data_IF_877663922835
#
_entry.id   IF_877663922835
#
_cell.length_a   1.000
_cell.length_b   1.000
_cell.length_c   1.000
_cell.angle_alpha   90.00
_cell.angle_beta   90.00
_cell.angle_gamma   90.00
#
_symmetry.space_group_name_H-M   'P 1'
#
loop_
_entity.id
_entity.type
_entity.pdbx_description
1 polymer ?
#
# COMPACT_ATOMS: atom_id res chain seq x y z
N UNK A 1 -7.80 -1.93 -28.89
CA UNK A 1 -8.30 -2.69 -27.75
C UNK A 1 -6.82 -3.22 -26.66
N UNK A 2 -5.65 -3.46 -27.59
CA UNK A 2 -4.74 -4.30 -26.76
C UNK A 2 -3.52 -3.60 -26.05
N UNK A 3 -3.71 -2.00 -26.15
CA UNK A 3 -2.82 -1.31 -25.94
C UNK A 3 -3.88 -0.64 -25.09
N UNK A 4 -5.04 -0.89 -24.79
CA UNK A 4 -5.52 -0.78 -23.10
C UNK A 4 -5.50 -1.70 -22.39
N UNK A 5 -5.60 -2.83 -22.66
CA UNK A 5 -4.89 -4.10 -21.99
C UNK A 5 -3.77 -4.03 -21.31
N UNK A 6 -2.37 -3.39 -22.08
CA UNK A 6 -1.43 -3.37 -21.81
C UNK A 6 -1.71 -2.26 -20.76
N UNK A 7 -2.07 -1.25 -20.76
CA UNK A 7 -2.26 -0.09 -20.03
C UNK A 7 -2.98 -1.03 -18.24
N UNK A 8 -4.08 -1.08 -18.34
CA UNK A 8 -4.35 -1.92 -17.36
C UNK A 8 -4.26 -3.14 -16.71
N UNK A 9 -2.85 -3.63 -17.53
CA UNK A 9 -1.99 -5.05 -16.80
C UNK A 9 -1.14 -4.10 -16.46
N UNK A 10 -1.09 -2.73 -16.50
CA UNK A 10 0.46 -2.01 -15.61
C UNK A 10 0.22 -2.17 -14.40
N UNK A 11 1.29 -2.40 -13.57
CA UNK A 11 1.78 -2.64 -12.09
C UNK A 11 1.51 -1.61 -11.55
N UNK A 12 1.53 -0.13 -12.17
CA UNK A 12 1.63 1.13 -11.55
C UNK A 12 0.31 1.49 -11.61
N UNK A 13 -1.06 1.00 -12.58
CA UNK A 13 -2.25 0.86 -12.28
C UNK A 13 -2.98 0.61 -11.01
N UNK A 14 -2.79 1.67 -9.80
CA UNK A 14 -3.71 1.15 -8.76
C UNK A 14 -5.45 1.02 -8.64
N UNK A 15 -5.80 -0.33 -9.06
CA UNK A 15 -7.29 -0.24 -8.90
C UNK A 15 -8.18 0.21 -8.20
N UNK A 16 -9.37 0.89 -7.92
CA UNK A 16 -9.99 1.11 -6.79
C UNK A 16 -10.02 0.46 -5.43
N UNK A 17 -10.73 -0.79 -6.01
CA UNK A 17 -10.60 -1.70 -5.29
C UNK A 17 -9.60 -2.90 -6.18
N UNK A 18 -9.08 -3.86 -4.72
CA UNK A 18 -7.92 -4.49 -5.02
C UNK A 18 -8.80 -6.15 -4.65
N UNK A 19 -9.45 -6.91 -5.63
CA UNK A 19 -9.79 -7.96 -5.50
C UNK A 19 -9.19 -9.33 -4.87
N UNK A 20 -9.77 -10.01 -4.21
CA UNK A 20 -9.07 -10.82 -3.47
C UNK A 20 -8.45 -10.66 -2.11
N UNK A 21 -8.99 -9.38 -1.67
CA UNK A 21 -8.01 -8.56 -0.28
C UNK A 21 -9.15 -8.12 0.49
N UNK A 22 -10.74 -8.48 0.44
CA UNK A 22 -11.62 -7.80 0.69
C UNK A 22 -11.48 -8.05 2.45
N UNK A 23 -11.60 -9.30 3.08
CA UNK A 23 -11.02 -9.51 4.19
C UNK A 23 -9.58 -9.05 5.11
N UNK A 24 -8.61 -8.95 4.35
CA UNK A 24 -7.74 -8.19 5.08
C UNK A 24 -8.15 -6.65 4.95
N UNK A 25 -8.49 -6.32 3.99
CA UNK A 25 -9.40 -4.59 3.69
C UNK A 25 -9.82 -4.70 4.67
N UNK A 26 -11.60 -5.71 5.03
CA UNK A 26 -12.27 -5.07 6.24
C UNK A 26 -11.48 -4.84 7.39
N UNK A 27 -10.43 -6.06 7.83
CA UNK A 27 -9.66 -6.05 9.02
C UNK A 27 -8.99 -5.06 9.53
N UNK A 28 -8.49 -4.17 8.21
CA UNK A 28 -7.29 -3.38 8.72
C UNK A 28 -8.54 -2.11 8.82
N UNK A 29 -9.16 -1.91 8.45
CA UNK A 29 -10.32 -1.01 8.47
C UNK A 29 -11.17 -1.07 9.37
N UNK A 30 -11.37 -2.12 10.10
CA UNK A 30 -12.17 -2.03 11.41
C UNK A 30 -10.87 -1.68 12.49
N UNK A 31 -9.87 -2.35 12.13
CA UNK A 31 -9.05 -2.14 13.40
C UNK A 31 -8.70 -0.36 13.39
N UNK A 32 -8.37 0.15 12.71
CA UNK A 32 -8.57 1.59 12.70
C UNK A 32 -9.57 2.32 12.79
N UNK A 33 -10.33 2.18 12.48
CA UNK A 33 -11.43 2.55 12.74
C UNK A 33 -12.21 2.62 14.47
N UNK A 34 -11.84 1.50 14.46
CA UNK A 34 -11.97 1.62 15.79
C UNK A 34 -11.12 2.59 17.23
N UNK A 35 -9.67 2.14 16.66
CA UNK A 35 -8.72 3.01 17.40
C UNK A 35 -8.69 4.40 17.07
N UNK A 36 -9.73 5.28 16.09
CA UNK A 36 -9.45 6.27 15.72
C UNK A 36 -11.27 7.16 16.40
N UNK A 37 -12.03 6.06 16.84
CA UNK A 37 -13.37 5.97 17.69
C UNK A 37 -13.20 6.36 18.53
N UNK A 38 -12.38 5.34 18.97
CA UNK A 38 -12.14 5.20 20.79
C UNK A 38 -10.62 6.41 20.85
N UNK A 39 -10.68 7.16 20.16
CA UNK A 39 -9.24 7.87 20.73
C UNK A 39 -8.01 7.66 20.57
N UNK A 40 -8.40 6.24 21.11
CA UNK A 40 -6.96 5.24 21.69
C UNK A 40 -5.88 5.30 20.26
N UNK A 41 -4.44 5.31 21.36
CA UNK A 41 -3.50 5.14 20.32
C UNK A 41 -3.35 3.79 19.96
N UNK A 42 -2.58 3.22 18.88
CA UNK A 42 -2.69 1.83 18.91
C UNK A 42 -1.40 1.41 17.42
N UNK A 43 -0.68 0.10 17.55
CA UNK A 43 -0.35 0.06 16.34
C UNK A 43 -0.62 -1.46 15.77
N UNK A 44 -0.56 -0.89 14.60
CA UNK A 44 -1.13 -2.32 13.69
C UNK A 44 0.00 -2.97 12.76
N UNK A 45 0.53 -4.34 12.90
CA UNK A 45 1.65 -4.75 12.25
C UNK A 45 1.30 -5.61 10.98
N UNK A 46 1.21 -5.18 9.66
CA UNK A 46 1.23 -5.62 8.19
C UNK A 46 1.84 -6.31 7.84
N UNK A 47 2.04 -7.66 7.60
CA UNK A 47 3.25 -8.60 7.52
C UNK A 47 2.50 -9.36 5.27
N UNK A 48 3.87 -9.74 5.08
CA UNK A 48 3.37 -10.79 4.25
C UNK A 48 4.53 -10.82 2.99
N UNK A 49 4.28 -11.53 2.06
CA UNK A 49 5.87 -11.77 0.85
C UNK A 49 5.90 -10.36 0.05
N UNK A 50 6.56 -10.01 -0.78
CA UNK A 50 6.29 -9.05 -1.62
C UNK A 50 5.60 -9.25 -2.54
N UNK A 51 4.87 -8.12 -3.13
CA UNK A 51 3.88 -8.47 -4.12
C UNK A 51 2.50 -8.83 -4.23
N UNK A 52 2.28 -8.82 -2.63
CA UNK A 52 0.60 -9.65 -1.96
C UNK A 52 -0.25 -8.33 -2.18
N UNK A 53 0.39 -7.36 -2.05
CA UNK A 53 -0.70 -5.76 -1.95
C UNK A 53 -0.85 -5.34 -0.92
N UNK A 54 0.04 -5.64 0.10
CA UNK A 54 -0.16 -5.02 1.62
C UNK A 54 -0.24 -3.29 1.61
N UNK A 55 0.55 -3.08 0.87
CA UNK A 55 0.71 -1.27 0.67
C UNK A 55 -0.86 -0.39 -0.15
N UNK A 56 -1.12 -1.35 -1.47
CA UNK A 56 -1.87 -1.05 -2.06
C UNK A 56 -3.60 -0.86 -1.24
N UNK A 57 -3.51 -2.17 -0.31
CA UNK A 57 -4.48 -2.40 0.65
C UNK A 57 -4.77 -1.18 1.66
N UNK A 58 -4.08 -1.08 2.23
CA UNK A 58 -3.60 0.16 2.73
C UNK A 58 -3.72 1.69 2.60
N UNK A 59 -3.83 1.70 1.41
CA UNK A 59 -4.00 3.23 0.65
C UNK A 59 -5.25 3.17 0.25
N UNK A 60 -6.06 2.10 -0.07
CA UNK A 60 -7.04 1.77 0.01
C UNK A 60 -8.27 2.15 0.95
N UNK A 61 -8.02 1.17 2.23
CA UNK A 61 -8.47 1.84 3.54
C UNK A 61 -8.26 3.46 4.10
N UNK A 62 -6.93 3.51 3.75
CA UNK A 62 -6.76 4.80 4.42
C UNK A 62 -7.67 5.83 3.21
N UNK A 63 -7.68 5.66 2.20
CA UNK A 63 -8.68 7.06 1.52
C UNK A 63 -9.82 6.46 1.79
N UNK A 64 -10.88 5.19 1.87
CA UNK A 64 -11.86 5.31 2.31
C UNK A 64 -12.36 5.76 4.19
N UNK A 65 -11.12 6.01 4.80
CA UNK A 65 -11.32 6.44 6.18
C UNK A 65 -11.17 7.83 5.68
N UNK A 66 -10.90 8.47 4.68
CA UNK A 66 -10.35 9.96 4.30
C UNK A 66 -12.17 9.87 3.74
N UNK A 67 -12.54 9.59 3.28
CA UNK A 67 -14.32 9.58 2.78
C UNK A 67 -14.99 10.02 3.90
N UNK A 68 -15.02 8.77 4.72
CA UNK A 68 -16.06 8.76 5.47
C UNK A 68 -15.36 9.86 6.43
N UNK A 69 -14.66 10.81 7.02
CA UNK A 69 -14.07 11.70 7.58
C UNK A 69 -14.48 12.91 7.10
N UNK A 70 -14.55 12.84 5.80
CA UNK A 70 -15.40 14.14 4.82
C UNK A 70 -16.90 14.10 4.83
N UNK A 71 -17.44 12.67 5.32
CA UNK A 71 -18.99 12.54 4.90
C UNK A 71 -19.19 13.05 6.37
N UNK A 72 -18.19 13.44 7.75
CA UNK A 72 -18.20 13.48 9.19
C UNK A 72 -19.06 12.07 9.52
N UNK A 73 -18.70 10.73 9.37
CA UNK A 73 -19.14 9.89 9.62
C UNK A 73 -17.74 9.45 10.98
N UNK A 74 -16.78 9.50 11.11
CA UNK A 74 -15.12 9.62 11.50
C UNK A 74 -14.77 10.54 12.11
N UNK A 75 -13.65 10.83 12.76
CA UNK A 75 -13.03 11.28 13.18
C UNK A 75 -11.81 12.06 12.69
N UNK A 76 -11.90 13.61 12.34
CA UNK A 76 -10.86 14.16 11.14
C UNK A 76 -9.17 13.27 11.40
N UNK A 77 -8.68 12.68 10.83
CA UNK A 77 -7.01 12.37 11.15
C UNK A 77 -6.10 13.13 10.20
N UNK A 78 -5.25 13.09 11.00
CA UNK A 78 -3.94 13.32 10.03
C UNK A 78 -2.87 12.04 9.10
N UNK A 79 -2.84 12.19 8.31
CA UNK A 79 -2.18 10.47 7.50
C UNK A 79 -0.77 11.16 6.95
N UNK A 80 0.06 10.48 7.21
CA UNK A 80 1.59 10.34 6.94
C UNK A 80 2.29 9.39 6.87
N UNK A 81 2.69 9.11 5.26
CA UNK A 81 3.12 8.27 4.36
C UNK A 81 4.95 8.45 4.95
N UNK A 82 5.58 7.31 5.23
CA UNK A 82 7.04 6.94 5.49
C UNK A 82 7.37 5.60 5.13
N UNK A 83 8.15 6.00 4.25
CA UNK A 83 8.45 4.82 3.31
C UNK A 83 10.02 4.56 3.15
N UNK A 84 10.34 3.47 3.84
CA UNK A 84 11.88 2.94 4.07
C UNK A 84 12.80 3.53 3.08
N UNK A 85 12.33 2.92 1.74
CA UNK A 85 13.13 3.13 0.44
C UNK A 85 13.41 4.42 -0.13
N UNK A 86 12.63 5.69 0.37
CA UNK A 86 12.46 6.94 -0.27
C UNK A 86 13.35 8.02 0.62
N UNK A 87 13.68 6.79 1.92
CA UNK A 87 14.60 7.71 3.17
C UNK A 87 15.78 7.12 3.07
N UNK A 88 16.68 8.34 3.24
CA UNK A 88 18.10 8.01 2.87
C UNK A 88 18.93 7.19 4.65
N UNK A 89 17.99 7.96 5.58
CA UNK A 89 18.86 7.97 6.93
C UNK A 89 17.24 7.31 8.05
N UNK A 90 17.54 6.45 8.34
CA UNK A 90 16.32 5.71 9.49
C UNK A 90 15.89 7.04 10.41
N UNK A 91 16.53 8.33 10.70
CA UNK A 91 16.44 9.04 11.92
C UNK A 91 15.58 10.11 10.84
N UNK A 92 15.89 10.43 9.41
CA UNK A 92 15.08 11.45 8.41
C UNK A 92 13.56 11.01 9.21
N UNK A 93 12.98 9.93 9.17
CA UNK A 93 11.74 9.32 9.47
C UNK A 93 10.88 10.34 10.61
N UNK A 94 11.95 11.13 12.10
CA UNK A 94 11.41 11.50 12.76
C UNK A 94 11.02 13.40 12.20
N UNK A 95 12.01 13.72 11.56
CA UNK A 95 11.35 15.20 10.87
C UNK A 95 10.43 14.94 9.46
N UNK A 96 10.21 13.82 9.10
CA UNK A 96 8.74 13.48 8.39
C UNK A 96 7.61 13.92 9.04
N UNK A 97 7.86 13.30 10.18
CA UNK A 97 6.54 12.66 11.12
C UNK A 97 6.16 14.05 11.77
N UNK A 98 7.45 14.69 12.68
CA UNK A 98 7.27 16.39 12.83
C UNK A 98 6.64 16.69 12.44
N UNK A 99 7.12 17.57 10.95
CA UNK A 99 6.50 17.80 9.63
C UNK A 99 5.17 18.45 9.62
N UNK A 100 4.89 16.68 9.28
CA UNK A 100 2.99 16.86 9.08
C UNK A 100 2.53 16.75 10.45
N UNK A 101 2.73 16.66 11.96
CA UNK A 101 2.10 16.76 13.49
C UNK A 101 2.20 18.03 13.58
N UNK A 102 2.96 19.18 13.35
CA UNK A 102 3.39 20.27 13.56
C UNK A 102 2.59 21.35 12.74
N UNK A 103 1.47 20.96 11.50
CA UNK A 103 0.95 21.46 10.79
C UNK A 103 1.29 22.31 10.16
N UNK A 104 2.70 22.31 9.54
CA UNK A 104 4.05 23.52 8.89
C UNK A 104 3.18 22.75 7.13
N UNK A 105 3.01 23.65 6.68
CA UNK A 105 2.23 23.25 5.26
C UNK A 105 4.01 23.57 3.93
N UNK A 106 3.96 22.37 4.28
CA UNK A 106 5.34 21.99 3.21
C UNK A 106 5.22 22.82 1.79
N UNK A 107 4.28 23.09 1.74
CA UNK A 107 3.90 24.10 0.31
C UNK A 107 4.20 25.60 0.80
N UNK A 108 3.69 26.24 1.49
CA UNK A 108 4.20 27.40 1.60
C UNK A 108 5.23 28.01 2.78
N UNK A 109 5.98 27.14 3.28
CA UNK A 109 7.05 27.05 4.12
C UNK A 109 8.40 26.38 3.78
N UNK A 110 8.53 25.38 2.86
CA UNK A 110 9.70 24.42 2.53
C UNK A 110 9.54 23.48 3.60
N UNK A 111 10.14 22.32 3.43
CA UNK A 111 10.60 21.26 4.55
C UNK A 111 11.20 21.80 5.79
N UNK A 112 10.49 21.36 6.81
CA UNK A 112 11.38 22.34 8.32
C UNK A 112 12.77 21.71 8.19
N UNK A 113 13.75 22.57 8.11
CA UNK A 113 14.65 21.78 8.39
C UNK A 113 15.43 21.76 10.35
N UNK A 114 14.96 20.85 10.23
CA UNK A 114 14.46 20.42 12.04
C UNK A 114 15.64 19.11 11.74
N UNK A 115 16.51 19.00 12.52
CA UNK A 115 17.41 18.35 12.54
C UNK A 115 16.97 16.76 13.64
N UNK A 116 17.01 15.70 13.45
CA UNK A 116 16.16 14.70 13.59
C UNK A 116 16.09 14.29 15.15
N UNK A 117 17.04 14.95 15.99
CA UNK A 117 17.16 14.48 17.35
C UNK A 117 16.09 15.94 17.89
N UNK A 118 16.44 16.68 17.25
CA UNK A 118 15.10 17.77 17.71
C UNK A 118 13.99 17.53 17.52
N UNK A 119 13.44 16.78 16.24
CA UNK A 119 12.55 16.44 15.73
C UNK A 119 12.36 15.50 16.87
N UNK A 120 13.02 14.65 16.82
CA UNK A 120 12.87 13.42 18.31
C UNK A 120 12.20 14.09 19.63
N UNK A 121 12.54 15.24 20.25
CA UNK A 121 12.50 15.71 21.52
C UNK A 121 11.26 16.06 21.61
N UNK A 122 10.84 16.67 20.32
CA UNK A 122 9.48 17.37 20.35
C UNK A 122 8.21 16.38 20.09
N UNK A 123 8.53 15.37 18.90
CA UNK A 123 7.48 14.19 19.14
C UNK A 123 7.17 13.76 20.31
N UNK A 124 8.37 13.57 21.07
CA UNK A 124 8.40 12.65 22.42
C UNK A 124 7.22 13.51 23.48
N UNK A 125 7.54 14.91 23.63
CA UNK A 125 7.19 15.96 24.14
C UNK A 125 5.68 15.84 23.51
N UNK A 126 5.33 16.21 22.46
CA UNK A 126 4.35 16.09 21.99
C UNK A 126 3.57 14.77 22.04
N UNK A 127 3.68 13.37 21.68
CA UNK A 127 3.10 12.41 22.62
C UNK A 127 3.36 11.84 24.03
N UNK A 128 3.95 12.36 24.73
CA UNK A 128 4.54 11.98 26.09
C UNK A 128 3.93 12.56 27.37
N UNK A 129 2.62 13.24 27.24
CA UNK A 129 1.92 13.76 28.33
C UNK A 129 2.41 15.20 28.86
N UNK A 130 3.74 15.50 27.99
CA UNK A 130 4.23 17.56 29.19
C UNK A 130 3.63 18.36 27.97
N UNK A 131 2.36 19.08 28.29
CA UNK A 131 2.23 20.18 28.29
C UNK A 131 0.53 20.54 28.15
N UNK A 132 -0.02 20.91 28.77
CA UNK A 132 -1.33 21.91 28.75
C UNK A 132 -1.81 22.86 28.12
N UNK A 133 -0.42 23.24 26.82
CA UNK A 133 0.10 24.40 26.18
C UNK A 133 1.11 23.89 25.07
N UNK A 134 -0.03 23.40 23.99
CA UNK A 134 0.80 22.81 22.74
C UNK A 134 0.04 21.52 22.13
N UNK A 135 -1.41 21.84 22.46
CA UNK A 135 -2.14 20.81 21.86
C UNK A 135 -1.89 21.85 20.32
N UNK A 136 -1.50 21.03 19.31
CA UNK A 136 -1.73 21.62 18.01
C UNK A 136 -3.07 21.99 17.51
N UNK A 137 -2.94 22.60 16.68
CA UNK A 137 -4.15 23.62 16.30
C UNK A 137 -5.38 22.80 15.76
N UNK A 138 -5.47 21.20 15.91
CA UNK A 138 -6.35 19.85 15.24
C UNK A 138 -5.35 19.32 16.28
N UNK A 139 -6.56 18.44 17.87
CA UNK A 139 -6.59 17.83 19.21
C UNK A 139 -6.90 16.31 18.22
N UNK A 140 -6.40 16.06 17.20
CA UNK A 140 -7.02 14.90 16.08
C UNK A 140 -6.31 14.02 16.36
N UNK A 141 -6.96 12.89 15.86
CA UNK A 141 -5.42 11.46 15.43
C UNK A 141 -4.63 11.76 14.25
N UNK A 142 -3.23 11.13 14.47
CA UNK A 142 -2.60 10.67 13.73
C UNK A 142 -2.32 9.09 13.57
N UNK A 143 -2.57 8.99 11.85
CA UNK A 143 -2.38 7.88 11.04
C UNK A 143 -1.27 7.49 10.56
N UNK A 144 -0.51 6.95 10.84
CA UNK A 144 1.33 6.79 9.82
C UNK A 144 1.27 5.95 9.52
N UNK A 145 1.39 5.33 8.01
CA UNK A 145 2.18 4.46 7.49
C UNK A 145 3.61 4.37 7.31
N UNK A 146 4.01 3.15 8.02
CA UNK A 146 5.23 3.12 7.63
C UNK A 146 5.44 1.67 7.30
N UNK A 147 6.14 2.50 5.48
CA UNK A 147 5.87 1.61 4.33
C UNK A 147 7.43 0.95 4.27
N UNK A 148 7.65 -0.33 3.85
CA UNK A 148 8.55 -1.30 4.18
C UNK A 148 9.74 -0.38 5.36
N UNK A 149 9.14 -1.45 6.29
CA UNK A 149 9.85 -0.94 8.12
C UNK A 149 11.00 -1.82 7.96
N UNK A 150 11.07 -3.10 7.37
CA UNK A 150 12.17 -3.74 7.24
C UNK A 150 13.42 -3.09 6.75
N UNK A 151 13.23 -1.73 6.13
CA UNK A 151 14.57 -0.86 5.80
C UNK A 151 14.96 0.08 6.65
N UNK A 152 13.89 0.55 7.64
CA UNK A 152 14.09 1.19 8.76
C UNK A 152 15.17 0.46 10.01
N UNK A 153 14.98 -0.86 9.99
CA UNK A 153 15.65 -1.30 10.91
C UNK A 153 17.01 -1.34 10.82
N UNK A 154 17.56 -0.46 11.69
CA UNK A 154 19.19 -0.28 12.00
C UNK A 154 19.53 -1.25 13.35
N UNK A 155 21.04 -1.37 13.54
CA UNK A 155 21.52 -2.21 14.56
C UNK A 155 20.59 -1.82 16.19
N UNK A 156 21.02 -0.19 16.09
CA UNK A 156 20.60 0.05 17.35
C UNK A 156 18.82 0.44 17.23
N UNK A 157 18.12 -0.22 16.41
CA UNK A 157 16.45 -0.32 16.44
C UNK A 157 16.18 1.02 16.90
N UNK A 158 16.83 2.10 17.51
CA UNK A 158 15.64 3.39 17.96
C UNK A 158 14.81 3.94 17.60
N UNK A 159 14.66 3.70 16.15
CA UNK A 159 14.03 4.90 15.36
C UNK A 159 12.43 3.73 15.55
N UNK A 160 12.55 2.49 15.02
CA UNK A 160 11.41 1.45 15.16
C UNK A 160 10.60 1.39 16.85
N UNK A 161 11.64 1.21 17.56
CA UNK A 161 11.49 1.29 18.69
C UNK A 161 10.43 2.63 19.47
N UNK A 162 10.79 3.55 19.31
CA UNK A 162 10.21 5.08 19.38
C UNK A 162 8.70 5.20 19.03
N UNK A 163 8.76 4.51 17.37
CA UNK A 163 7.13 4.77 16.80
C UNK A 163 6.65 3.75 17.09
N UNK A 164 6.78 2.75 18.05
CA UNK A 164 6.03 1.70 18.19
C UNK A 164 5.56 2.48 20.21
N UNK A 165 6.70 2.83 20.64
CA UNK A 165 6.51 3.09 21.98
C UNK A 165 5.83 4.24 21.84
N UNK A 166 5.52 5.54 21.08
CA UNK A 166 4.53 6.79 21.16
C UNK A 166 3.47 6.09 20.93
N UNK A 167 2.88 5.32 20.53
CA UNK A 167 1.05 4.82 20.51
C UNK A 167 0.79 3.88 22.00
N UNK A 168 1.73 3.56 22.78
CA UNK A 168 1.52 2.77 24.10
C UNK A 168 1.42 4.00 24.83
N UNK A 169 1.83 5.15 25.18
CA UNK A 169 1.78 6.19 25.85
C UNK A 169 0.42 6.41 26.00
N UNK A 170 0.04 6.88 27.57
CA UNK A 170 -1.47 7.62 28.06
C UNK A 170 -1.83 8.87 27.00
N UNK A 171 -2.71 8.94 26.48
CA UNK A 171 -3.33 10.03 26.01
C UNK A 171 -3.05 10.30 24.03
N UNK A 172 -1.88 9.53 23.89
CA UNK A 172 -1.32 9.66 22.68
C UNK A 172 -2.28 9.34 21.83
N UNK A 173 -2.97 9.70 21.00
CA UNK A 173 -3.85 9.31 19.43
C UNK A 173 -3.14 9.31 18.26
N UNK A 174 -2.14 8.32 18.21
CA UNK A 174 -1.31 7.87 16.88
C UNK A 174 -1.57 6.55 16.79
N UNK A 175 -1.92 6.91 15.52
CA UNK A 175 -2.30 4.82 15.04
C UNK A 175 -0.52 4.90 14.23
N UNK A 176 -0.25 3.57 14.58
CA UNK A 176 0.61 3.31 13.24
C UNK A 176 0.43 2.09 12.74
N UNK A 177 0.59 2.49 11.24
CA UNK A 177 0.29 1.10 10.40
C UNK A 177 1.89 0.59 9.82
N UNK A 178 2.41 0.02 10.67
CA UNK A 178 3.54 -0.74 9.93
C UNK A 178 3.52 -2.15 9.35
N UNK A 179 3.80 -1.51 7.85
CA UNK A 179 4.08 -2.71 6.34
C UNK A 179 5.22 -3.18 6.64
N UNK A 180 5.42 -4.71 6.24
CA UNK A 180 7.24 -5.17 6.12
C UNK A 180 6.62 -6.21 5.72
N UNK A 181 8.17 -6.93 4.85
CA UNK A 181 7.76 -8.34 4.26
C UNK A 181 8.22 -9.46 4.99
N UNK A 182 8.89 -9.40 6.51
CA UNK A 182 8.78 -10.37 7.11
C UNK A 182 7.97 -10.36 8.40
N UNK A 183 7.81 -11.76 9.03
CA UNK A 183 6.65 -12.34 9.95
C UNK A 183 7.21 -11.76 11.15
N UNK A 184 8.81 -12.23 11.71
CA UNK A 184 9.51 -12.44 12.63
C UNK A 184 10.07 -11.07 12.97
N UNK A 185 9.97 -10.04 12.18
CA UNK A 185 10.60 -8.61 12.45
C UNK A 185 10.26 -8.18 14.13
N UNK A 186 9.02 -7.93 14.61
CA UNK A 186 8.02 -7.49 15.70
C UNK A 186 9.51 -8.02 16.42
N UNK A 187 9.20 -9.81 16.38
CA UNK A 187 9.97 -10.52 17.26
C UNK A 187 11.66 -10.69 17.80
N UNK A 188 11.80 -9.98 16.55
CA UNK A 188 13.54 -9.95 16.77
C UNK A 188 14.30 -8.43 17.17
N UNK A 189 12.85 -7.83 16.80
CA UNK A 189 13.68 -6.23 16.84
C UNK A 189 12.81 -5.20 18.07
N UNK A 190 11.88 -6.01 18.74
CA UNK A 190 11.17 -5.37 20.06
C UNK A 190 11.47 -5.62 21.26
N UNK A 191 11.30 -5.11 22.27
CA UNK A 191 11.28 -5.56 23.65
C UNK A 191 10.27 -6.11 24.08
N UNK A 192 10.38 -7.19 25.24
CA UNK A 192 8.89 -7.82 25.21
C UNK A 192 7.74 -7.23 25.99
N UNK A 193 7.70 -5.74 26.00
CA UNK A 193 6.50 -4.71 26.56
C UNK A 193 5.33 -4.01 25.01
N UNK A 194 6.57 -4.29 23.97
CA UNK A 194 6.34 -3.71 22.57
C UNK A 194 5.35 -4.47 22.05
N UNK A 195 6.22 -5.83 22.07
CA UNK A 195 5.65 -7.62 21.62
C UNK A 195 4.29 -8.05 21.68
N UNK A 196 4.50 -7.51 23.20
CA UNK A 196 2.81 -7.88 23.81
C UNK A 196 1.43 -7.22 23.38
N UNK A 197 1.63 -5.79 23.09
CA UNK A 197 0.32 -5.04 22.54
C UNK A 197 0.51 -5.19 20.88
N UNK A 198 1.85 -5.40 20.58
CA UNK A 198 1.72 -5.65 18.98
C UNK A 198 0.98 -6.73 18.46
N UNK A 199 1.31 -7.89 19.27
CA UNK A 199 0.67 -9.28 18.89
C UNK A 199 -0.63 -9.38 19.36
N UNK A 200 -1.29 -8.16 19.53
CA UNK A 200 -3.05 -8.35 18.82
C UNK A 200 -3.36 -8.02 17.98
N UNK A 201 -2.96 -7.31 16.89
CA UNK A 201 -3.42 -6.79 15.64
C UNK A 201 -2.25 -6.83 14.57
N UNK A 202 -1.51 -8.32 14.54
CA UNK A 202 -1.12 -8.80 13.49
C UNK A 202 -1.95 -8.78 12.14
N UNK A 203 -2.28 -9.06 11.04
CA UNK A 203 -2.46 -8.85 10.01
C UNK A 203 -1.63 -9.85 9.10
N UNK A 204 -2.00 -10.73 8.38
CA UNK A 204 -0.65 -11.47 7.78
C UNK A 204 -1.38 -11.74 6.31
N UNK A 205 -0.76 -11.11 5.24
CA UNK A 205 -0.73 -11.24 3.48
C UNK A 205 -0.21 -12.51 3.29
N UNK A 206 -0.64 -13.34 3.47
CA UNK A 206 -0.26 -14.78 2.44
C UNK A 206 -0.22 -14.88 0.61
N UNK A 207 0.33 -15.29 0.35
CA UNK A 207 1.08 -15.47 -1.32
C UNK A 207 -0.32 -15.55 -1.95
N UNK A 208 -0.46 -15.08 -2.52
CA UNK A 208 -2.03 -15.31 -3.70
C UNK A 208 -1.61 -16.60 -4.45
N UNK A 209 -3.10 -17.32 -4.23
CA UNK A 209 -3.42 -18.73 -4.29
C UNK A 209 -4.18 -18.65 -6.25
N UNK A 210 -3.24 -19.47 -6.66
CA UNK A 210 -4.15 -19.52 -8.45
C UNK A 210 -5.44 -19.42 -8.57
N UNK A 211 -6.40 -19.44 -7.91
CA UNK A 211 -7.65 -18.37 -8.08
C UNK A 211 -7.80 -17.49 -8.10
N UNK A 212 -7.11 -17.12 -6.81
CA UNK A 212 -7.06 -15.45 -6.71
C UNK A 212 -6.38 -14.79 -7.98
N UNK A 213 -5.31 -15.41 -8.01
CA UNK A 213 -4.33 -14.57 -9.53
C UNK A 213 -5.21 -14.53 -10.57
N UNK A 214 -6.13 -15.54 -11.07
CA UNK A 214 -6.85 -15.53 -12.22
C UNK A 214 -7.62 -14.80 -11.90
N UNK A 215 -8.61 -14.90 -11.02
CA UNK A 215 -9.52 -13.22 -10.59
C UNK A 215 -8.83 -12.12 -11.17
N UNK A 216 -7.83 -11.66 -10.11
CA UNK A 216 -6.90 -10.64 -9.96
C UNK A 216 -6.96 -10.24 -11.73
N UNK A 217 -6.04 -10.82 -12.83
CA UNK A 217 -6.17 -10.75 -13.78
C UNK A 217 -7.68 -10.47 -14.84
N UNK A 218 -8.40 -11.22 -14.52
CA UNK A 218 -9.85 -11.29 -15.10
C UNK A 218 -10.03 -10.58 -14.99
N UNK A 219 -10.51 -9.73 -13.96
CA UNK A 219 -10.93 -8.18 -13.29
C UNK A 219 -10.24 -7.17 -14.23
N UNK A 220 -8.90 -7.05 -14.40
CA UNK A 220 -8.15 -6.21 -14.80
C UNK A 220 -8.39 -6.33 -16.18
N UNK A 221 -8.41 -7.23 -16.96
CA UNK A 221 -8.96 -7.45 -18.51
C UNK A 221 -10.33 -7.22 -18.86
N UNK A 222 -11.12 -7.44 -18.12
CA UNK A 222 -12.41 -6.96 -18.10
C UNK A 222 -12.84 -5.29 -17.75
N UNK A 223 -11.94 -4.77 -17.06
CA UNK A 223 -11.75 -2.97 -16.70
C UNK A 223 -11.24 -2.51 -18.17
N UNK A 224 -10.70 -3.45 -18.93
CA UNK A 224 -9.84 -2.73 -20.17
C UNK A 224 -10.54 -3.04 -21.37
N UNK A 225 -11.78 -3.97 -21.43
CA UNK A 225 -12.55 -4.08 -22.12
C UNK A 225 -13.74 -2.78 -22.13
N UNK A 226 -13.85 -2.53 -21.10
CA UNK A 226 -14.64 -1.72 -20.66
C UNK A 226 -15.08 -0.24 -21.26
N UNK A 227 -16.24 -0.02 -22.43
CA UNK A 227 -15.75 1.36 -23.14
C UNK A 227 -15.41 1.04 -24.89
N UNK A 228 -14.81 -0.16 -24.78
CA UNK A 228 -14.72 -1.01 -26.26
C UNK A 228 -16.27 -0.52 -26.87
N UNK A 229 -16.28 -0.27 -28.59
CA UNK A 229 -17.27 -0.03 -29.40
C UNK A 229 -17.79 -1.46 -29.93
N UNK A 230 -19.00 -2.12 -29.89
CA UNK A 230 -19.10 -3.25 -30.04
C UNK A 230 -18.41 -4.23 -31.44
N UNK A 231 -17.46 -3.28 -32.76
CA UNK A 231 -16.63 -3.31 -33.72
C UNK A 231 -15.38 -3.89 -33.44
N UNK A 232 -15.09 -3.28 -32.38
CA UNK A 232 -13.89 -3.35 -31.54
C UNK A 232 -14.12 -4.68 -30.97
N UNK A 233 -15.23 -5.20 -30.34
CA UNK A 233 -15.48 -6.42 -29.42
C UNK A 233 -15.42 -7.60 -30.29
N UNK A 234 -15.91 -7.29 -31.48
CA UNK A 234 -16.00 -8.15 -32.55
C UNK A 234 -14.62 -8.30 -33.65
N UNK A 235 -13.68 -7.73 -33.25
CA UNK A 235 -12.35 -7.96 -33.25
C UNK A 235 -11.64 -8.96 -32.64
N UNK A 236 -12.38 -9.14 -30.99
CA UNK A 236 -11.74 -9.73 -30.09
C UNK A 236 -13.01 -10.97 -29.59
N UNK A 237 -12.93 -11.90 -29.76
CA UNK A 237 -14.30 -13.01 -29.59
C UNK A 237 -14.12 -13.63 -28.26
N UNK A 238 -13.18 -13.52 -28.36
CA UNK A 238 -12.80 -14.48 -26.59
C UNK A 238 -11.69 -13.75 -25.39
N UNK A 239 -11.81 -12.85 -25.80
CA UNK A 239 -10.97 -11.27 -25.30
C UNK A 239 -9.77 -11.46 -25.35
N UNK A 240 -8.73 -10.08 -25.22
CA UNK A 240 -7.66 -9.91 -25.54
C UNK A 240 -6.99 -11.07 -25.26
N UNK A 241 -6.71 -11.85 -24.20
CA UNK A 241 -6.25 -13.18 -23.94
C UNK A 241 -7.38 -14.58 -22.95
N UNK A 242 -6.65 -15.75 -24.18
CA UNK A 242 -7.95 -16.88 -23.16
C UNK A 242 -7.80 -16.89 -22.01
N UNK A 243 -9.14 -17.11 -21.53
CA UNK A 243 -8.95 -17.46 -19.95
C UNK A 243 -8.15 -18.81 -19.38
N UNK A 244 -8.14 -19.76 -19.94
CA UNK A 244 -7.47 -20.97 -20.55
C UNK A 244 -5.45 -20.83 -20.28
N UNK A 245 -5.28 -19.45 -21.04
CA UNK A 245 -3.82 -18.80 -21.28
C UNK A 245 -3.52 -18.13 -19.57
N UNK A 246 -4.47 -17.40 -18.98
CA UNK A 246 -4.36 -16.97 -17.91
C UNK A 246 -4.29 -17.61 -16.52
N UNK A 247 -5.23 -18.40 -16.62
CA UNK A 247 -5.63 -20.05 -15.80
C UNK A 247 -4.16 -20.91 -15.66
N UNK A 248 -3.41 -20.56 -16.62
CA UNK A 248 -1.97 -21.42 -16.84
C UNK A 248 -0.82 -20.99 -16.34
N UNK A 249 -0.83 -19.44 -16.62
CA UNK A 249 0.13 -18.40 -16.51
C UNK A 249 -0.10 -17.96 -14.43
N UNK A 250 -1.79 -18.09 -14.04
CA UNK A 250 -1.90 -18.05 -12.62
C UNK A 250 -1.53 -19.00 -12.04
N UNK A 251 -1.56 -20.21 -12.04
CA UNK A 251 -0.85 -21.69 -11.89
C UNK A 251 0.54 -21.85 -11.66
N UNK A 252 1.13 -21.09 -13.16
CA UNK A 252 2.72 -21.46 -13.16
C UNK A 252 3.30 -20.01 -11.63
N UNK A 253 2.88 -19.22 -11.76
CA UNK A 253 3.04 -17.78 -11.11
C UNK A 253 2.89 -18.11 -9.44
N UNK A 254 1.75 -18.63 -9.14
CA UNK A 254 1.60 -19.01 -7.49
C UNK A 254 1.88 -20.20 -7.45
N UNK A 255 2.59 -21.14 -7.97
CA UNK A 255 3.92 -22.54 -7.61
C UNK A 255 4.81 -21.97 -7.18
N UNK A 256 5.74 -20.88 -7.68
CA UNK A 256 7.04 -20.28 -7.73
C UNK A 256 6.86 -19.01 -6.61
N UNK A 257 6.00 -18.42 -6.57
CA UNK A 257 5.96 -17.30 -6.04
C UNK A 257 4.45 -16.81 -4.89
N UNK A 258 3.61 -16.62 -5.72
CA UNK A 258 2.16 -16.26 -5.69
C UNK A 258 2.65 -14.28 -6.09
N UNK A 259 3.21 -14.35 -6.13
CA UNK A 259 2.89 -12.34 -6.34
C UNK A 259 2.44 -12.05 -7.96
N UNK A 260 1.36 -11.26 -7.44
CA UNK A 260 0.79 -10.56 -8.62
C UNK A 260 1.20 -9.68 -9.50
N UNK A 261 2.33 -9.21 -8.96
CA UNK A 261 3.56 -8.31 -10.08
C UNK A 261 3.87 -9.22 -11.11
N UNK A 262 4.27 -10.80 -10.84
CA UNK A 262 4.72 -11.57 -11.74
C UNK A 262 3.40 -11.75 -12.88
N UNK A 263 2.41 -11.97 -12.38
CA UNK A 263 1.69 -13.02 -13.47
C UNK A 263 1.14 -11.95 -14.32
N UNK A 264 0.90 -10.50 -13.55
CA UNK A 264 0.61 -9.16 -14.60
C UNK A 264 1.42 -8.77 -15.78
N UNK A 265 2.99 -8.78 -15.23
CA UNK A 265 4.17 -8.99 -16.22
C UNK A 265 4.10 -9.55 -17.40
N UNK A 266 3.90 -11.24 -17.29
CA UNK A 266 3.73 -12.28 -18.02
C UNK A 266 2.19 -12.04 -19.22
N UNK A 267 1.37 -11.66 -18.52
CA UNK A 267 -0.04 -11.15 -19.34
C UNK A 267 0.33 -10.02 -20.51
N UNK A 268 0.91 -9.39 -19.85
CA UNK A 268 1.05 -7.38 -20.11
C UNK A 268 2.18 -7.94 -21.44
N UNK A 269 3.72 -8.86 -21.31
CA UNK A 269 4.28 -9.38 -21.96
C UNK A 269 3.52 -10.39 -23.53
N UNK A 270 3.08 -11.22 -22.97
CA UNK A 270 1.56 -11.85 -23.84
C UNK A 270 0.91 -10.30 -24.82
N UNK A 271 0.41 -9.72 -24.30
CA UNK A 271 -0.41 -8.68 -25.23
C UNK A 271 0.61 -7.83 -26.27
N UNK A 272 1.59 -7.43 -25.11
CA UNK A 272 2.76 -6.98 -26.42
C UNK A 272 3.28 -7.58 -27.60
N UNK A 273 2.96 -9.15 -27.59
CA UNK A 273 4.21 -9.75 -28.58
C UNK A 273 2.70 -9.89 -29.22
N UNK A 274 1.74 -10.18 -29.00
CA UNK A 274 0.31 -10.28 -30.00
C UNK A 274 0.33 -8.92 -30.95
N UNK A 275 0.66 -7.69 -30.31
CA UNK A 275 0.51 -6.32 -31.03
C UNK A 275 1.21 -6.35 -31.96
N UNK A 276 3.36 -6.92 -31.40
CA UNK A 276 4.10 -7.02 -32.47
C UNK A 276 3.88 -8.15 -33.47
N UNK A 277 3.17 -9.18 -33.54
CA UNK A 277 2.76 -9.68 -34.21
C UNK A 277 1.94 -9.69 -35.77
N UNK A 278 1.10 -8.88 -34.78
CA UNK A 278 -0.01 -7.96 -35.63
C UNK A 278 0.28 -7.25 -36.82
N UNK A 279 1.53 -6.34 -36.44
CA UNK A 279 1.89 -5.08 -36.90
C UNK A 279 2.67 -5.65 -38.15
N UNK A 280 3.74 -6.89 -37.83
CA UNK A 280 4.53 -7.72 -38.68
C UNK A 280 3.71 -8.13 -39.92
N UNK A 281 2.51 -9.10 -39.52
CA UNK A 281 1.75 -9.52 -39.90
C UNK A 281 1.02 -8.64 -41.09
N UNK A 282 0.35 -7.21 -41.02
CA UNK A 282 0.17 -6.39 -41.77
C UNK A 282 1.23 -5.81 -42.48
N UNK A 283 2.39 -6.07 -42.20
CA UNK A 283 3.16 -5.16 -42.96
C UNK A 283 4.01 -6.66 -44.17
N UNK A 284 3.57 -7.84 -44.06
CA UNK A 284 4.06 -8.93 -44.49
C UNK A 284 3.03 -8.93 -45.59
N UNK A 285 1.15 -8.31 -45.59
CA UNK A 285 0.23 -8.26 -46.33
C UNK A 285 0.23 -7.24 -46.94
N UNK A 286 0.73 -5.82 -46.83
CA UNK A 286 1.21 -4.90 -47.08
C UNK A 286 2.18 -5.02 -48.48
N UNK A 287 3.21 -5.33 -48.31
CA UNK A 287 4.57 -5.85 -48.93
C UNK A 287 3.64 -6.92 -50.19
N UNK A 288 3.32 -7.85 -49.53
CA UNK A 288 2.46 -9.20 -50.70
C UNK A 288 1.01 -7.87 -51.24
N UNK A 289 0.81 -6.88 -51.04
CA UNK A 289 -0.22 -6.44 -51.86
C UNK A 289 0.52 -4.92 -52.82
N UNK A 290 2.01 -5.09 -52.57
CA UNK A 290 2.47 -3.64 -53.45
C UNK A 290 3.64 -4.59 -54.70
N UNK A 291 3.46 -5.89 -54.64
CA UNK A 291 3.84 -6.65 -55.40
C UNK A 291 2.90 -7.39 -56.47
#
# INVERSE_FOLDING_TARGET
PWLRAMHALHVGSRPEALPCREAEFERVLRCVGDLLEEGSGGCIYISGTPGTGKTATVHAVVRELKRMAEASETNPFTYVEINGLKVPEPAAAYSLLWEAVSGHDVAKEGHLRVGAKESLRELTRHFGGGGGRGRGPSGHACVVLMDELDQLVTTKQDVVYNFFNWPTIANSKLVVLAVANTMDLPERVMTGRVRSRLGMTRINFQAYTTPQLNTIVSTRLQQALVGLSEEDKKEVPDGVISPDAVKFAAMKVSSISGDARRVLDICRSVARQHIWCLLHRRHELFVLRTY
#
